data_IF_606379020600
#
_entry.id   IF_606379020600
#
_cell.length_a   1.000
_cell.length_b   1.000
_cell.length_c   1.000
_cell.angle_alpha   90.00
_cell.angle_beta   90.00
_cell.angle_gamma   90.00
#
_symmetry.space_group_name_H-M   'P 1'
#
loop_
_entity.id
_entity.type
_entity.pdbx_description
1 polymer ?
#
# COMPACT_ATOMS: atom_id res chain seq x y z
N UNK A 1 6.10 13.72 -11.66
CA UNK A 1 6.28 12.22 -10.98
C UNK A 1 7.97 12.34 -10.56
N UNK A 2 8.03 11.47 -9.76
CA UNK A 2 9.12 11.22 -9.18
C UNK A 2 9.71 9.81 -9.28
N UNK A 3 10.31 9.57 -10.79
CA UNK A 3 10.19 8.06 -10.95
C UNK A 3 11.45 7.22 -10.12
N UNK A 4 12.15 7.97 -9.28
CA UNK A 4 13.28 7.28 -8.48
C UNK A 4 12.65 7.04 -7.14
N UNK A 5 11.82 7.52 -6.74
CA UNK A 5 11.09 7.76 -5.52
C UNK A 5 11.72 8.68 -4.99
N UNK A 6 12.67 9.20 -5.21
CA UNK A 6 13.92 10.67 -4.73
C UNK A 6 13.91 11.52 -5.78
N UNK A 7 14.17 12.90 -5.27
CA UNK A 7 15.14 14.00 -6.40
C UNK A 7 15.39 14.98 -5.21
N UNK A 8 16.44 15.55 -5.71
CA UNK A 8 16.85 16.79 -5.35
C UNK A 8 16.56 17.70 -5.96
N UNK A 9 16.29 19.11 -5.29
CA UNK A 9 15.93 20.23 -5.79
C UNK A 9 16.87 21.21 -4.83
N UNK A 10 16.79 22.95 -5.58
CA UNK A 10 17.26 23.51 -4.96
C UNK A 10 18.52 23.27 -4.45
N UNK A 11 19.74 22.96 -5.52
CA UNK A 11 21.42 23.16 -5.27
C UNK A 11 21.02 21.80 -4.12
N UNK A 12 20.35 20.60 -4.21
CA UNK A 12 20.89 19.89 -3.04
C UNK A 12 19.96 20.23 -1.70
N UNK A 13 19.51 21.43 -1.26
CA UNK A 13 18.79 21.87 -0.34
C UNK A 13 17.89 21.17 -0.16
N UNK A 14 16.79 20.31 -1.00
CA UNK A 14 15.90 20.36 -0.65
C UNK A 14 15.90 18.78 -1.47
N UNK A 15 15.57 17.70 -0.51
CA UNK A 15 14.97 15.97 -0.89
C UNK A 15 13.56 15.61 -0.78
N UNK A 16 12.90 15.53 -2.23
CA UNK A 16 11.84 14.67 -1.96
C UNK A 16 11.77 13.49 -2.04
N UNK A 17 10.62 12.81 -0.86
CA UNK A 17 10.87 11.46 -1.08
C UNK A 17 9.16 10.98 -1.31
N UNK A 18 9.23 10.10 -2.44
CA UNK A 18 8.28 9.00 -2.39
C UNK A 18 7.96 7.60 -2.16
N UNK A 19 7.40 7.07 -1.56
CA UNK A 19 7.55 5.93 -0.65
C UNK A 19 6.63 4.90 -0.67
N UNK A 20 5.78 5.26 -2.00
CA UNK A 20 5.11 4.60 -2.63
C UNK A 20 5.14 3.56 -4.07
N UNK A 21 5.80 2.46 -4.24
CA UNK A 21 5.92 2.38 -5.59
C UNK A 21 4.69 1.87 -5.91
N UNK A 22 4.76 2.51 -7.78
CA UNK A 22 3.86 2.33 -8.36
C UNK A 22 2.19 2.66 -7.96
N UNK A 23 2.06 4.16 -7.65
CA UNK A 23 1.66 4.93 -6.94
C UNK A 23 0.10 5.25 -7.76
N UNK A 24 -0.84 4.66 -7.27
CA UNK A 24 -2.63 4.10 -7.76
C UNK A 24 -2.15 3.54 -8.71
N UNK A 25 -1.30 2.41 -9.02
CA UNK A 25 -0.74 1.81 -9.65
C UNK A 25 -1.01 2.12 -11.37
N UNK A 26 -1.06 3.31 -11.04
CA UNK A 26 -1.02 4.47 -12.54
C UNK A 26 0.09 4.90 -13.40
N UNK A 27 1.18 4.61 -12.44
CA UNK A 27 2.56 5.32 -12.33
C UNK A 27 3.39 3.99 -12.23
N UNK A 28 4.48 4.00 -12.92
CA UNK A 28 5.71 3.06 -12.82
C UNK A 28 7.00 3.58 -11.71
N UNK A 29 6.39 4.35 -10.64
CA UNK A 29 7.72 4.62 -9.96
C UNK A 29 8.31 3.76 -9.15
N UNK A 30 9.19 3.98 -8.94
CA UNK A 30 10.13 3.59 -7.53
C UNK A 30 9.13 4.24 -6.24
N UNK A 31 9.69 3.77 -5.23
CA UNK A 31 9.59 4.39 -3.49
C UNK A 31 11.32 4.39 -3.41
N UNK A 32 11.01 5.15 -2.34
CA UNK A 32 12.31 5.16 -1.42
C UNK A 32 12.12 5.73 -0.13
N UNK A 33 13.03 5.23 1.37
CA UNK A 33 13.20 5.73 1.88
C UNK A 33 14.82 6.49 2.19
N UNK A 34 14.73 7.38 3.63
CA UNK A 34 15.95 8.54 3.62
C UNK A 34 16.58 7.58 5.24
N UNK A 35 17.50 6.75 4.82
CA UNK A 35 18.15 6.78 6.29
C UNK A 35 19.38 7.82 6.32
N UNK A 36 19.07 8.13 7.78
CA UNK A 36 20.23 9.15 8.32
C UNK A 36 20.58 8.42 9.35
N UNK A 37 22.28 8.34 10.13
CA UNK A 37 22.62 8.08 11.03
C UNK A 37 23.10 9.64 12.01
N UNK A 38 23.35 8.64 13.32
CA UNK A 38 23.59 9.50 14.15
C UNK A 38 24.77 10.97 13.92
N UNK A 39 25.39 10.54 13.10
CA UNK A 39 26.65 11.64 12.89
C UNK A 39 26.45 12.47 11.82
N UNK A 40 24.95 12.62 11.19
CA UNK A 40 24.30 13.61 10.05
C UNK A 40 24.31 12.83 8.95
N UNK A 41 25.25 11.94 8.79
CA UNK A 41 25.54 11.01 7.24
C UNK A 41 24.11 10.51 6.89
N UNK A 42 23.85 10.84 5.19
CA UNK A 42 22.36 10.22 5.61
C UNK A 42 22.69 8.86 3.47
N UNK A 43 21.55 8.24 3.62
CA UNK A 43 21.44 7.83 1.93
C UNK A 43 20.21 7.36 2.06
N UNK A 44 19.80 7.51 0.64
CA UNK A 44 18.60 6.87 -0.08
C UNK A 44 18.58 5.26 -0.70
N UNK A 45 17.59 4.83 0.25
CA UNK A 45 17.16 3.33 -0.13
C UNK A 45 16.23 3.72 -1.26
N UNK A 46 16.29 2.48 -2.34
CA UNK A 46 15.47 2.84 -2.89
C UNK A 46 15.08 1.57 -3.40
N UNK A 47 13.46 1.75 -3.23
CA UNK A 47 12.69 0.21 -3.49
C UNK A 47 12.18 -0.32 -4.59
N UNK A 48 11.93 -1.52 -5.02
CA UNK A 48 11.35 -1.79 -6.43
C UNK A 48 10.17 -1.48 -6.77
N UNK A 49 9.91 -1.01 -8.09
CA UNK A 49 8.50 -0.99 -8.47
C UNK A 49 8.26 -2.81 -8.64
N UNK A 50 8.01 -3.60 -7.91
CA UNK A 50 7.34 -4.34 -8.10
C UNK A 50 5.78 -5.08 -8.32
N UNK A 51 5.52 -5.64 -9.30
CA UNK A 51 4.14 -6.39 -9.17
C UNK A 51 3.83 -6.61 -7.61
N UNK A 52 3.48 -6.15 -7.35
CA UNK A 52 2.90 -6.96 -5.61
C UNK A 52 1.60 -7.98 -6.47
N UNK A 53 1.51 -9.06 -6.16
CA UNK A 53 0.44 -9.35 -6.68
C UNK A 53 -0.55 -9.23 -5.69
N UNK A 54 -1.57 -8.41 -6.69
CA UNK A 54 -2.36 -7.24 -6.07
C UNK A 54 -3.08 -7.98 -4.68
N UNK A 55 -3.11 -7.30 -4.09
CA UNK A 55 -4.24 -7.62 -2.37
C UNK A 55 -5.61 -7.77 -3.38
N UNK A 56 -6.09 -9.08 -3.18
CA UNK A 56 -7.17 -9.40 -4.28
C UNK A 56 -8.82 -8.70 -4.08
N UNK A 57 -8.62 -7.31 -3.78
CA UNK A 57 -9.44 -6.24 -3.50
C UNK A 57 -8.96 -4.77 -3.80
N UNK A 58 -9.31 -4.42 -5.00
CA UNK A 58 -9.13 -2.93 -5.78
C UNK A 58 -9.35 -2.02 -5.04
N UNK A 59 -11.36 -3.08 -4.24
CA UNK A 59 -11.70 -1.85 -3.68
C UNK A 59 -11.54 -1.11 -2.54
N UNK A 60 -10.23 -1.60 -1.54
CA UNK A 60 -9.74 -0.90 -0.15
C UNK A 60 -9.05 0.37 -0.71
N UNK A 61 -8.01 0.34 -2.02
CA UNK A 61 -7.62 1.19 -2.47
C UNK A 61 -7.95 2.34 -3.05
N UNK A 62 -9.73 2.39 -3.29
CA UNK A 62 -10.20 3.39 -3.34
C UNK A 62 -10.82 4.43 -2.63
N UNK A 63 -11.11 3.39 -1.14
CA UNK A 63 -11.81 3.91 0.12
C UNK A 63 -10.51 5.12 0.83
N UNK A 64 -9.47 5.01 0.45
CA UNK A 64 -8.49 6.22 1.08
C UNK A 64 -8.10 7.31 -0.19
N UNK A 65 -8.86 7.19 -0.90
CA UNK A 65 -8.92 8.82 -1.53
C UNK A 65 -9.45 9.57 -0.64
N UNK A 66 -8.83 11.03 -0.40
CA UNK A 66 -9.43 11.93 0.56
C UNK A 66 -10.48 12.89 -0.17
N UNK A 67 -11.26 12.74 -1.23
CA UNK A 67 -12.02 13.21 -2.00
C UNK A 67 -13.58 12.51 -1.97
N UNK A 68 -13.38 11.13 -1.89
CA UNK A 68 -14.66 10.41 -1.62
C UNK A 68 -15.15 9.92 -0.09
N UNK A 69 -15.23 11.27 0.39
CA UNK A 69 -15.65 11.39 1.58
C UNK A 69 -17.26 11.18 1.53
N UNK A 70 -17.90 10.23 1.84
CA UNK A 70 -19.44 9.50 1.52
C UNK A 70 -20.42 11.04 2.48
N UNK A 71 -21.12 11.72 1.91
CA UNK A 71 -21.71 12.59 1.64
C UNK A 71 -23.22 11.63 2.62
N UNK A 72 -23.16 12.02 4.11
CA UNK A 72 -23.96 11.26 5.01
C UNK A 72 -25.71 11.52 4.58
N UNK A 73 -26.13 11.63 3.21
CA UNK A 73 -27.53 12.12 2.75
C UNK A 73 -28.02 11.01 1.96
N UNK A 74 -27.80 9.49 1.53
CA UNK A 74 -28.52 8.97 0.84
C UNK A 74 -28.26 7.73 1.88
N UNK A 75 -29.22 7.53 2.97
CA UNK A 75 -29.73 6.40 3.37
C UNK A 75 -30.90 5.95 2.36
N UNK A 76 -31.01 4.69 1.90
CA UNK A 76 -32.27 4.03 1.50
C UNK A 76 -32.10 2.87 0.60
N UNK A 77 -31.84 1.17 1.57
CA UNK A 77 -32.02 0.34 1.01
C UNK A 77 -31.39 -0.58 0.21
N UNK A 78 -31.55 -1.55 0.50
CA UNK A 78 -31.64 -3.02 0.01
C UNK A 78 -30.93 -4.03 -0.25
N UNK A 79 -30.12 -5.32 0.01
CA UNK A 79 -31.26 -6.16 1.14
C UNK A 79 -30.25 -7.27 1.41
N UNK A 80 -30.84 -7.66 2.97
CA UNK A 80 -29.94 -8.64 3.21
C UNK A 80 -29.83 -9.88 2.52
N UNK A 81 -28.73 -10.68 2.29
CA UNK A 81 -28.32 -11.79 1.51
C UNK A 81 -27.45 -12.35 2.74
N UNK A 82 -27.47 -12.52 3.53
CA UNK A 82 -27.13 -13.74 4.27
C UNK A 82 -26.74 -15.02 3.65
N UNK A 83 -25.18 -15.10 3.05
CA UNK A 83 -25.33 -16.51 2.52
C UNK A 83 -24.51 -17.15 3.89
N UNK A 84 -25.45 -18.10 4.30
CA UNK A 84 -24.90 -19.06 5.26
C UNK A 84 -23.91 -20.59 4.69
N UNK A 85 -23.25 -20.73 5.19
CA UNK A 85 -22.05 -22.15 5.11
C UNK A 85 -21.21 -21.87 3.86
N UNK A 86 -20.03 -21.79 4.31
CA UNK A 86 -18.80 -22.57 4.43
C UNK A 86 -17.91 -22.69 5.24
N UNK A 87 -17.88 -22.71 6.91
CA UNK A 87 -16.94 -23.32 7.51
C UNK A 87 -16.58 -24.08 6.64
N UNK A 88 -14.80 -24.20 6.16
CA UNK A 88 -14.03 -25.61 6.65
C UNK A 88 -12.60 -25.10 7.00
N UNK A 89 -13.04 -25.94 8.46
CA UNK A 89 -11.93 -25.92 9.04
C UNK A 89 -10.63 -26.41 8.69
N UNK A 90 -9.14 -25.60 8.74
CA UNK A 90 -8.05 -26.10 8.02
C UNK A 90 -7.18 -25.56 9.64
N UNK A 91 -6.45 -26.82 9.98
CA UNK A 91 -5.61 -26.99 10.92
C UNK A 91 -5.87 -27.41 12.09
N UNK A 92 -5.52 -28.84 13.16
CA UNK A 92 -4.17 -29.45 13.14
C UNK A 92 -4.73 -30.82 13.34
N UNK A 93 -3.11 -31.71 12.29
CA UNK A 93 -3.15 -32.74 13.25
C UNK A 93 -1.37 -32.85 13.42
N UNK A 94 -1.12 -32.70 14.62
CA UNK A 94 -0.05 -33.26 15.35
C UNK A 94 0.29 -35.32 15.33
N UNK A 95 0.90 -35.38 14.70
CA UNK A 95 1.29 -36.59 15.86
C UNK A 95 2.64 -37.26 15.16
N UNK A 96 4.05 -37.56 16.36
CA UNK A 96 5.41 -38.20 15.82
C UNK A 96 5.00 -39.31 16.03
N UNK A 97 5.74 -40.36 15.31
CA UNK A 97 5.95 -41.61 15.57
C UNK A 97 6.67 -42.18 14.43
N UNK A 98 8.30 -43.00 14.52
CA UNK A 98 8.82 -43.36 16.13
C UNK A 98 10.62 -42.54 15.72
#
# INVERSE_FOLDING_TARGET
>A
MIPDGFKFAANHQLLTIFSAPRYMNETDNRGAIVRIQENGDFGVIVLKNTKGAGGKNPLNDELTRADDVPNESTKKKSDSAINVMKLSSFKTKNSPKF
#
